data_IF_763108784134
#
_entry.id   IF_763108784134
#
_cell.length_a   1.000
_cell.length_b   1.000
_cell.length_c   1.000
_cell.angle_alpha   90.00
_cell.angle_beta   90.00
_cell.angle_gamma   90.00
#
_symmetry.space_group_name_H-M   'P 1'
#
loop_
_entity.id
_entity.type
_entity.pdbx_description
1 polymer ?
#
# COMPACT_ATOMS: atom_id res chain seq x y z
N UNK A 1 0.73 -7.81 3.79
CA UNK A 1 0.86 -6.47 3.86
C UNK A 1 0.27 -5.24 3.78
N UNK A 2 -0.57 -4.51 3.17
CA UNK A 2 -1.73 -3.42 3.37
C UNK A 2 -2.61 -4.01 4.02
N UNK A 3 -3.21 -5.03 4.13
CA UNK A 3 -4.06 -5.09 5.62
C UNK A 3 -3.52 -4.97 6.88
N UNK A 4 -2.24 -5.34 7.36
CA UNK A 4 -1.82 -5.01 8.28
C UNK A 4 -1.62 -3.45 8.50
N UNK A 5 -0.90 -3.19 7.67
CA UNK A 5 -0.85 -1.02 7.62
C UNK A 5 -2.17 -0.75 8.14
N UNK A 6 -3.58 -1.00 7.22
CA UNK A 6 -4.78 -0.76 7.41
C UNK A 6 -5.42 -1.12 8.58
N UNK A 7 -4.86 -2.28 9.36
CA UNK A 7 -5.57 -2.55 10.51
C UNK A 7 -4.99 -2.03 11.88
N UNK A 8 -3.49 -1.98 11.72
CA UNK A 8 -2.54 -1.63 12.16
C UNK A 8 -2.13 -0.36 12.62
N UNK A 9 -1.98 0.46 11.58
CA UNK A 9 -1.82 2.26 11.98
C UNK A 9 -2.41 2.61 10.14
N UNK A 10 -3.79 2.97 10.13
CA UNK A 10 -4.47 3.78 8.61
C UNK A 10 -3.87 4.93 9.01
N UNK A 11 -3.77 5.57 10.02
CA UNK A 11 -3.33 7.00 9.92
C UNK A 11 -2.04 7.11 9.48
N UNK A 12 -1.04 6.40 9.20
CA UNK A 12 0.38 6.55 8.49
C UNK A 12 0.01 6.84 7.07
N UNK A 13 -1.16 6.01 6.44
CA UNK A 13 -1.85 5.63 5.18
C UNK A 13 -2.27 7.06 4.83
N UNK A 14 -3.26 7.57 5.46
CA UNK A 14 -4.32 9.15 5.42
C UNK A 14 -3.23 10.01 5.77
N UNK A 15 -2.54 10.02 6.27
CA UNK A 15 -1.29 11.47 6.47
C UNK A 15 -0.86 10.98 5.00
N UNK A 16 -0.26 9.68 4.66
CA UNK A 16 0.88 10.04 3.13
C UNK A 16 -0.11 10.31 2.09
N UNK A 17 -1.23 9.99 2.16
CA UNK A 17 -2.29 10.35 0.83
C UNK A 17 -2.47 11.46 0.85
N UNK A 18 -2.30 12.58 2.51
CA UNK A 18 -2.96 13.94 2.53
C UNK A 18 -1.46 14.77 1.97
N UNK A 19 -0.31 14.23 2.33
CA UNK A 19 0.78 14.93 1.63
C UNK A 19 0.86 14.59 0.30
N UNK A 20 0.72 13.71 -0.20
CA UNK A 20 0.37 13.31 -1.90
C UNK A 20 -0.82 14.37 -2.08
N UNK A 21 -1.85 14.49 -1.92
CA UNK A 21 -2.86 15.14 -2.18
C UNK A 21 -2.33 16.56 -2.10
N UNK A 22 -1.74 17.03 -1.47
CA UNK A 22 -1.34 18.42 -1.20
C UNK A 22 -0.32 18.36 -2.25
N UNK A 23 0.91 17.66 -2.61
CA UNK A 23 2.11 17.46 -3.50
C UNK A 23 1.28 17.91 -4.99
N UNK A 24 0.36 17.35 -5.29
CA UNK A 24 -0.42 17.45 -6.53
C UNK A 24 -1.45 18.24 -6.97
N UNK A 25 -2.07 18.54 -5.79
CA UNK A 25 -3.44 19.87 -6.14
C UNK A 25 -4.16 18.97 -5.85
N UNK A 26 -4.39 17.61 -5.50
CA UNK A 26 -5.70 17.13 -5.64
C UNK A 26 -6.76 17.24 -4.09
N UNK A 27 -8.11 17.41 -4.24
CA UNK A 27 -8.96 17.82 -3.23
C UNK A 27 -9.53 16.46 -2.70
N UNK A 28 -9.59 15.18 -3.53
CA UNK A 28 -10.20 14.32 -3.09
C UNK A 28 -9.08 13.00 -3.35
N UNK A 29 -9.55 12.17 -1.74
CA UNK A 29 -8.67 10.76 -2.31
C UNK A 29 -9.83 9.91 -2.04
N UNK A 30 -9.11 8.78 -2.32
CA UNK A 30 -10.25 6.96 -2.59
C UNK A 30 -9.01 6.16 -1.81
N UNK A 31 -9.80 5.16 -1.26
CA UNK A 31 -8.88 3.63 -0.63
C UNK A 31 -9.63 2.73 -1.35
N UNK A 32 -9.45 1.79 -2.07
CA UNK A 32 -9.65 0.82 -2.09
C UNK A 32 -9.87 -0.08 -1.10
N UNK A 33 -10.74 -0.59 -0.53
CA UNK A 33 -10.29 -1.77 0.52
C UNK A 33 -10.91 -2.82 -0.62
N UNK A 34 -10.78 -4.45 -0.49
CA UNK A 34 -10.88 -5.65 -0.73
C UNK A 34 -12.57 -5.79 0.11
N UNK A 35 -12.80 -6.70 -0.04
CA UNK A 35 -14.43 -7.12 0.45
C UNK A 35 -13.81 -8.18 1.37
N UNK A 36 -12.73 -8.70 1.10
CA UNK A 36 -12.11 -9.92 2.66
C UNK A 36 -11.86 -9.08 3.76
N UNK A 37 -11.72 -7.97 3.78
CA UNK A 37 -10.85 -6.72 4.96
C UNK A 37 -12.07 -6.19 5.86
N UNK A 38 -13.11 -6.60 6.46
CA UNK A 38 -13.85 -6.18 7.46
C UNK A 38 -13.24 -5.08 8.41
N UNK A 39 -12.62 -6.07 9.28
CA UNK A 39 -11.69 -5.22 9.97
C UNK A 39 -10.63 -3.86 9.60
N UNK A 40 -10.14 -3.89 8.53
CA UNK A 40 -9.42 -2.94 8.10
C UNK A 40 -10.49 -1.34 7.85
N UNK A 41 -11.76 -1.81 6.94
CA UNK A 41 -12.55 -1.08 6.43
C UNK A 41 -13.04 -0.15 7.73
N UNK A 42 -13.59 -1.11 9.34
CA UNK A 42 -13.76 -0.23 10.02
C UNK A 42 -12.98 0.49 10.82
N UNK A 43 -11.51 0.42 10.63
CA UNK A 43 -10.38 0.97 11.75
C UNK A 43 -9.94 2.03 10.74
N UNK A 44 -10.41 2.27 9.83
CA UNK A 44 -10.00 3.31 8.60
C UNK A 44 -11.00 4.20 8.58
N UNK A 45 -12.36 3.81 8.93
CA UNK A 45 -13.42 4.32 8.96
C UNK A 45 -13.40 5.55 10.26
N UNK A 46 -12.80 4.72 11.47
CA UNK A 46 -12.31 5.47 12.51
C UNK A 46 -11.48 6.18 12.49
N UNK A 47 -10.65 6.04 11.77
CA UNK A 47 -9.40 6.75 11.44
C UNK A 47 -9.50 7.85 10.67
N UNK A 48 -10.55 7.84 9.46
CA UNK A 48 -11.42 9.16 9.06
C UNK A 48 -11.99 9.98 9.99
N UNK A 49 -12.72 9.55 10.79
CA UNK A 49 -13.66 10.19 11.32
C UNK A 49 -12.88 11.16 12.79
N UNK A 50 -11.77 10.60 13.14
CA UNK A 50 -10.76 11.09 13.87
C UNK A 50 -10.29 12.30 13.30
N UNK A 51 -9.81 11.70 12.02
CA UNK A 51 -9.13 12.69 11.19
C UNK A 51 -9.36 14.12 10.90
N UNK A 52 -11.39 13.73 10.43
CA UNK A 52 -12.07 14.89 10.77
C UNK A 52 -12.18 16.07 11.39
N UNK A 53 -12.52 15.12 12.58
CA UNK A 53 -12.29 15.76 13.99
C UNK A 53 -11.47 16.67 14.71
N UNK A 54 -10.02 16.29 14.28
CA UNK A 54 -9.20 17.02 14.61
C UNK A 54 -8.72 17.89 13.78
N UNK A 55 -9.59 18.60 12.61
CA UNK A 55 -9.12 19.03 11.09
C UNK A 55 -8.23 18.98 10.49
N UNK A 56 -7.68 17.54 10.36
CA UNK A 56 -6.54 17.13 9.59
C UNK A 56 -7.18 16.76 8.20
N UNK A 57 -8.55 16.33 8.14
CA UNK A 57 -9.14 16.02 7.10
C UNK A 57 -10.76 17.04 6.88
N UNK A 58 -10.95 17.30 5.24
CA UNK A 58 -12.10 18.24 5.76
C UNK A 58 -11.56 19.53 4.89
N UNK A 59 -12.71 20.79 4.98
CA UNK A 59 -12.15 21.89 4.27
C UNK A 59 -10.99 23.04 5.57
N UNK A 60 -10.05 23.33 4.85
CA UNK A 60 -9.09 24.61 5.34
C UNK A 60 -8.21 23.72 6.58
N UNK A 61 -7.67 22.70 6.09
CA UNK A 61 -7.06 22.10 6.85
C UNK A 61 -6.03 22.67 7.83
N UNK A 62 -5.80 23.01 8.76
CA UNK A 62 -5.10 23.10 9.59
C UNK A 62 -5.00 25.29 9.12
N UNK A 63 -5.64 25.47 8.64
CA UNK A 63 -6.17 27.42 8.45
C UNK A 63 -4.88 27.38 7.03
N UNK A 64 -5.00 26.24 6.03
CA UNK A 64 -3.95 26.08 5.26
C UNK A 64 -4.27 26.96 4.25
N UNK A 65 -5.91 26.75 3.51
CA UNK A 65 -6.55 27.31 2.77
C UNK A 65 -6.53 25.95 1.95
N UNK A 66 -5.90 24.45 2.02
CA UNK A 66 -6.07 23.43 1.73
C UNK A 66 -7.52 22.20 1.91
N UNK A 67 -8.45 21.87 1.16
CA UNK A 67 -9.06 21.30 1.03
C UNK A 67 -8.98 19.55 0.78
N UNK A 68 -9.02 18.91 1.87
CA UNK A 68 -8.65 17.05 1.24
C UNK A 68 -9.67 16.48 2.14
N UNK A 69 -10.43 15.46 1.48
CA UNK A 69 -11.12 14.54 1.89
C UNK A 69 -11.36 13.37 1.56
N UNK A 70 -11.35 11.99 1.83
CA UNK A 70 -11.10 10.61 1.95
C UNK A 70 -12.32 9.63 1.74
N UNK A 71 -12.88 9.22 0.51
CA UNK A 71 -14.04 8.15 0.74
C UNK A 71 -13.08 6.96 0.18
N UNK A 72 -13.84 5.32 1.50
CA UNK A 72 -13.33 4.15 0.91
C UNK A 72 -14.57 3.45 0.42
N UNK A 73 -13.96 2.80 -0.40
CA UNK A 73 -14.28 2.23 -1.41
C UNK A 73 -14.12 0.45 -1.21
N UNK A 74 -15.26 -0.24 -0.90
CA UNK A 74 -15.26 -1.62 -0.75
C UNK A 74 -15.81 -1.96 -1.97
N UNK A 75 -14.81 -3.31 -2.25
CA UNK A 75 -14.72 -4.48 -3.37
C UNK A 75 -15.76 -5.06 -3.62
N UNK A 76 -15.35 -5.89 -4.49
CA UNK A 76 -17.13 -6.97 -4.17
C UNK A 76 -16.08 -8.84 -4.26
N UNK A 77 -14.95 -8.44 -4.07
CA UNK A 77 -14.12 -9.71 -4.02
C UNK A 77 -13.80 -10.26 -5.54
N UNK A 78 -14.05 -9.19 -6.29
CA UNK A 78 -12.86 -9.90 -7.64
C UNK A 78 -11.44 -9.29 -7.77
N UNK A 79 -10.60 -10.47 -7.41
CA UNK A 79 -9.05 -10.13 -7.64
C UNK A 79 -8.07 -9.60 -8.80
N UNK A 80 -9.12 -9.35 -9.72
CA UNK A 80 -8.61 -8.41 -11.01
C UNK A 80 -9.12 -6.64 -10.70
N UNK A 81 -9.72 -6.25 -9.89
CA UNK A 81 -9.87 -5.24 -9.33
C UNK A 81 -8.88 -4.82 -8.50
N UNK A 82 -7.47 -5.57 -8.25
CA UNK A 82 -6.43 -5.11 -7.79
C UNK A 82 -5.86 -4.50 -8.62
N UNK A 83 -5.79 -4.66 -10.07
CA UNK A 83 -5.32 -4.09 -11.74
C UNK A 83 -5.81 -2.40 -11.08
N UNK A 84 -4.90 -1.78 -11.77
CA UNK A 84 -4.84 -0.33 -11.67
C UNK A 84 -6.23 0.17 -12.28
N UNK A 85 -6.10 -0.40 -13.75
CA UNK A 85 -7.78 0.28 -14.11
C UNK A 85 -8.88 -0.46 -13.85
N UNK A 86 -8.75 -1.59 -13.48
CA UNK A 86 -10.06 -2.14 -12.97
C UNK A 86 -10.61 -1.59 -11.81
N UNK A 87 -8.99 -1.37 -10.71
CA UNK A 87 -9.64 -0.54 -9.36
C UNK A 87 -10.47 0.54 -9.94
N UNK A 88 -10.00 1.42 -10.94
CA UNK A 88 -10.45 3.07 -10.99
C UNK A 88 -11.98 2.49 -11.83
N UNK A 89 -12.82 1.51 -12.28
CA UNK A 89 -13.28 1.38 -12.74
C UNK A 89 -14.42 0.82 -11.80
N UNK A 90 -14.33 0.03 -10.58
CA UNK A 90 -14.72 -0.07 -9.79
C UNK A 90 -15.20 1.23 -8.75
N UNK A 91 -14.34 2.01 -8.55
CA UNK A 91 -14.29 3.56 -7.80
C UNK A 91 -15.82 4.09 -8.87
N UNK A 92 -15.46 4.38 -10.32
CA UNK A 92 -16.50 5.02 -10.70
C UNK A 92 -17.90 4.23 -10.79
N UNK A 93 -18.02 2.84 -10.05
CA UNK A 93 -19.20 2.85 -9.89
C UNK A 93 -19.60 1.40 -11.05
N UNK A 94 -18.78 0.85 -11.76
CA UNK A 94 -18.80 -0.06 -12.55
C UNK A 94 -18.09 -1.37 -12.47
N UNK A 95 -18.47 -2.61 -13.14
CA UNK A 95 -17.61 -3.75 -12.99
C UNK A 95 -15.51 -3.14 -13.55
N UNK A 96 -15.25 -4.03 -12.36
CA UNK A 96 -13.79 -4.09 -12.20
C UNK A 96 -12.92 -4.64 -13.13
N UNK A 97 -13.33 -4.05 -14.60
CA UNK A 97 -12.57 -4.57 -16.04
C UNK A 97 -10.97 -3.92 -16.53
N UNK A 98 -10.32 -4.40 -16.38
CA UNK A 98 -9.49 -3.60 -16.81
C UNK A 98 -9.22 -2.96 -18.55
N UNK A 99 -8.85 -1.86 -18.40
CA UNK A 99 -8.91 -1.20 -19.62
C UNK A 99 -7.53 -1.33 -20.70
N UNK A 100 -7.48 -1.24 -22.25
CA UNK A 100 -6.50 -0.86 -22.50
C UNK A 100 -5.88 0.39 -21.73
N UNK A 101 -4.61 0.42 -21.53
CA UNK A 101 -3.60 1.49 -21.18
C UNK A 101 -2.99 2.62 -22.42
N UNK A 102 -3.97 2.79 -23.42
CA UNK A 102 -3.30 4.01 -23.89
C UNK A 102 -2.86 4.92 -23.30
N UNK A 103 -3.78 5.39 -22.51
CA UNK A 103 -3.49 6.45 -21.36
C UNK A 103 -3.10 6.69 -20.41
N UNK A 104 -1.98 6.61 -19.75
CA UNK A 104 -2.03 6.54 -18.37
C UNK A 104 -2.74 7.40 -17.24
N UNK A 105 -2.69 6.75 -16.08
CA UNK A 105 -4.45 6.81 -14.98
C UNK A 105 -3.53 8.28 -14.79
N UNK A 106 -2.05 8.68 -14.59
CA UNK A 106 -1.80 9.90 -14.35
C UNK A 106 -2.33 11.34 -15.00
N UNK A 107 -2.75 10.56 -15.94
CA UNK A 107 -2.70 11.75 -17.46
C UNK A 107 -4.53 11.45 -17.60
N UNK A 108 -4.81 10.28 -17.62
CA UNK A 108 -6.84 10.12 -17.24
C UNK A 108 -6.78 8.70 -16.87
N UNK A 109 -7.64 8.59 -15.43
CA UNK A 109 -7.66 7.60 -14.49
C UNK A 109 -9.21 7.81 -13.94
N UNK A 110 -9.53 8.14 -12.61
CA UNK A 110 -10.98 8.20 -12.54
C UNK A 110 -11.35 9.28 -12.69
N UNK A 111 -12.98 9.06 -13.44
CA UNK A 111 -13.86 10.06 -14.24
C UNK A 111 -12.95 10.78 -15.32
N UNK A 112 -12.42 10.11 -16.03
CA UNK A 112 -11.10 10.91 -16.78
C UNK A 112 -10.52 12.08 -16.20
N UNK A 113 -10.27 11.76 -15.05
CA UNK A 113 -9.75 12.71 -14.22
C UNK A 113 -8.09 12.57 -14.02
N UNK A 114 -6.55 13.20 -14.25
CA UNK A 114 -5.57 12.94 -13.51
C UNK A 114 -5.93 12.29 -12.14
N UNK A 115 -4.85 10.91 -11.59
CA UNK A 115 -5.39 10.02 -10.73
C UNK A 115 -4.36 9.48 -10.60
N UNK A 116 -3.07 10.07 -9.33
CA UNK A 116 -2.07 9.26 -8.93
C UNK A 116 -3.07 7.84 -7.75
N UNK A 117 -2.11 6.88 -8.64
CA UNK A 117 -2.35 5.64 -7.99
C UNK A 117 -1.40 4.60 -7.28
N UNK A 118 -1.14 4.48 -5.89
CA UNK A 118 0.10 4.16 -5.37
C UNK A 118 -0.65 3.17 -4.37
N UNK A 119 0.38 2.09 -4.39
CA UNK A 119 0.08 1.15 -2.93
C UNK A 119 -0.31 1.24 -1.65
N UNK A 120 -1.06 0.69 -0.37
CA UNK A 120 -0.84 1.37 0.36
C UNK A 120 0.73 1.63 1.40
N UNK A 121 0.95 0.40 1.44
CA UNK A 121 2.58 1.20 1.77
C UNK A 121 2.99 1.82 1.24
N UNK A 122 3.35 2.08 -0.05
CA UNK A 122 3.74 3.49 -0.82
C UNK A 122 3.46 4.23 0.10
N UNK A 123 1.68 4.93 0.41
CA UNK A 123 1.48 6.12 1.04
C UNK A 123 2.21 6.28 2.73
N UNK A 124 2.12 4.66 3.58
CA UNK A 124 2.73 4.27 4.47
C UNK A 124 4.09 4.95 4.79
N UNK A 125 4.62 5.05 3.64
CA UNK A 125 6.37 5.37 4.14
C UNK A 125 6.38 6.45 3.67
N UNK A 126 5.51 7.63 2.81
CA UNK A 126 5.79 9.48 2.56
C UNK A 126 5.79 10.01 4.02
N UNK A 127 4.84 9.77 4.83
CA UNK A 127 5.47 10.18 6.10
C UNK A 127 6.72 10.36 6.68
N UNK A 128 7.44 9.08 6.91
CA UNK A 128 8.73 9.16 6.96
C UNK A 128 9.78 9.31 6.49
N UNK A 129 9.30 10.07 4.66
CA UNK A 129 10.07 10.49 4.43
C UNK A 129 10.58 11.89 4.52
N UNK A 130 9.08 12.15 4.40
CA UNK A 130 9.12 13.85 4.81
C UNK A 130 10.05 13.93 6.13
N UNK A 131 9.42 13.56 7.30
CA UNK A 131 10.36 13.65 8.51
C UNK A 131 11.36 13.22 8.86
N UNK A 132 11.82 12.31 8.17
CA UNK A 132 13.58 11.71 8.25
C UNK A 132 14.57 12.20 7.07
N UNK A 133 13.62 12.78 6.05
CA UNK A 133 14.55 13.31 4.49
C UNK A 133 14.77 11.97 3.35
N UNK A 134 14.62 12.13 2.57
CA UNK A 134 15.17 11.52 1.41
C UNK A 134 16.44 10.86 1.57
N UNK A 135 17.30 11.86 1.92
CA UNK A 135 18.41 11.01 2.15
C UNK A 135 18.54 9.70 3.46
N UNK A 136 17.97 9.53 4.40
CA UNK A 136 17.49 8.63 5.25
C UNK A 136 17.05 7.63 4.24
N UNK A 137 15.77 7.95 3.78
CA UNK A 137 15.32 6.75 3.21
C UNK A 137 15.83 6.14 1.59
N UNK A 138 16.68 6.90 1.67
CA UNK A 138 18.24 6.55 0.14
C UNK A 138 19.33 6.05 0.73
N UNK A 139 19.76 6.41 1.87
CA UNK A 139 20.97 5.40 2.78
C UNK A 139 20.14 4.15 3.11
N UNK A 140 18.94 3.70 2.91
CA UNK A 140 19.12 1.97 3.27
C UNK A 140 18.81 1.72 1.52
N UNK A 141 19.21 -0.03 1.60
CA UNK A 141 19.01 -0.53 0.10
C UNK A 141 20.40 -0.36 -0.65
N UNK A 142 19.39 -1.17 -1.48
CA UNK A 142 20.91 -1.18 -2.93
C UNK A 142 21.04 0.05 -3.60
N UNK A 143 21.80 0.26 -4.32
CA UNK A 143 21.81 1.69 -5.56
C UNK A 143 20.63 1.65 -6.25
N UNK A 144 19.77 0.96 -6.74
CA UNK A 144 18.89 0.70 -7.60
C UNK A 144 17.51 0.74 -6.88
N UNK A 145 17.32 0.12 -5.31
CA UNK A 145 16.41 0.10 -5.43
C UNK A 145 16.47 0.24 -3.48
N UNK A 146 16.09 1.90 -3.42
CA UNK A 146 15.75 2.11 -2.11
C UNK A 146 14.65 1.72 -1.23
N UNK A 147 15.30 2.02 -0.25
CA UNK A 147 14.49 1.96 1.68
C UNK A 147 14.43 0.95 1.52
N UNK A 148 13.28 0.49 2.86
CA UNK A 148 12.88 -1.11 2.79
C UNK A 148 11.56 -1.42 2.47
N UNK A 149 11.20 -3.00 2.53
CA UNK A 149 9.95 -3.62 1.86
C UNK A 149 9.83 -4.43 3.16
N UNK A 150 8.17 -4.48 3.34
CA UNK A 150 7.34 -5.40 3.99
C UNK A 150 7.40 -6.93 2.98
N UNK A 151 7.88 -7.77 3.67
CA UNK A 151 7.52 -9.23 3.10
C UNK A 151 6.44 -10.24 3.85
N UNK A 152 6.24 -10.30 3.49
CA UNK A 152 4.65 -11.69 4.06
C UNK A 152 5.71 -12.92 3.88
N UNK A 153 6.21 -13.34 4.95
CA UNK A 153 6.62 -14.94 5.41
C UNK A 153 5.81 -15.63 5.68
N UNK A 154 5.25 -16.85 5.10
CA UNK A 154 4.29 -17.73 4.61
C UNK A 154 4.91 -18.88 4.24
N UNK A 155 3.89 -19.86 4.52
CA UNK A 155 4.17 -21.45 4.25
C UNK A 155 5.60 -22.21 5.18
N UNK A 156 6.14 -23.05 4.39
CA UNK A 156 6.81 -23.95 5.40
C UNK A 156 8.60 -23.44 5.81
N UNK A 157 7.86 -22.08 6.49
CA UNK A 157 9.28 -21.56 7.54
C UNK A 157 8.80 -21.60 8.67
N UNK A 158 9.69 -21.73 9.96
CA UNK A 158 9.67 -21.85 11.03
C UNK A 158 8.82 -20.73 12.12
N UNK A 159 9.42 -19.33 11.28
CA UNK A 159 8.54 -18.28 12.06
C UNK A 159 7.89 -17.45 10.48
N UNK A 160 6.81 -17.88 10.81
CA UNK A 160 5.75 -16.82 9.98
C UNK A 160 4.86 -15.46 10.63
N UNK A 161 5.21 -14.13 9.15
CA UNK A 161 4.26 -13.42 9.72
C UNK A 161 5.00 -12.42 8.55
N UNK A 162 4.54 -11.70 9.10
CA UNK A 162 5.14 -9.73 8.46
C UNK A 162 6.39 -9.15 8.57
N UNK A 163 7.78 -8.81 7.40
CA UNK A 163 9.00 -8.70 8.05
C UNK A 163 9.27 -7.66 7.47
N UNK A 164 9.29 -6.25 7.58
CA UNK A 164 10.42 -5.37 7.29
C UNK A 164 11.77 -5.46 6.99
N UNK A 165 12.35 -5.61 5.62
CA UNK A 165 13.49 -5.39 5.75
C UNK A 165 14.37 -4.47 4.06
N UNK A 166 15.69 -3.98 4.36
CA UNK A 166 16.12 -3.20 3.99
C UNK A 166 16.17 -4.22 2.11
N UNK A 167 15.32 -3.27 1.33
CA UNK A 167 16.24 -3.99 -0.05
C UNK A 167 17.19 -4.34 -0.49
N UNK A 168 17.86 -5.66 -0.98
CA UNK A 168 19.22 -5.85 -1.33
C UNK A 168 19.37 -7.02 -0.28
N UNK A 169 18.20 -7.37 0.57
CA UNK A 169 18.62 -8.63 1.91
C UNK A 169 18.27 -9.88 0.75
N UNK A 170 19.13 -10.89 0.54
CA UNK A 170 18.74 -12.08 0.28
C UNK A 170 17.69 -13.03 0.55
N UNK A 171 16.90 -13.25 -0.33
CA UNK A 171 15.97 -14.75 0.18
C UNK A 171 16.45 -15.44 1.24
N UNK A 172 17.58 -15.89 1.11
CA UNK A 172 18.41 -16.84 2.25
C UNK A 172 18.53 -16.10 3.78
N UNK A 173 18.79 -14.72 3.32
CA UNK A 173 18.68 -13.94 4.83
C UNK A 173 17.32 -14.12 5.46
N UNK A 174 16.54 -13.38 4.41
CA UNK A 174 15.26 -13.49 4.54
C UNK A 174 14.75 -15.24 5.07
N UNK A 175 14.46 -15.93 5.09
CA UNK A 175 14.42 -17.40 5.07
C UNK A 175 14.76 -18.13 6.28
N UNK A 176 16.10 -17.70 6.62
CA UNK A 176 17.20 -18.36 7.63
C UNK A 176 17.06 -17.54 8.75
N UNK A 177 17.77 -16.93 8.51
CA UNK A 177 17.99 -15.31 9.63
C UNK A 177 16.71 -14.95 10.46
N UNK A 178 16.00 -14.77 9.52
CA UNK A 178 13.96 -14.39 9.79
C UNK A 178 13.37 -15.27 10.24
N UNK A 179 12.79 -16.15 9.18
CA UNK A 179 11.94 -16.97 9.38
C UNK A 179 12.13 -18.08 9.99
N UNK A 180 13.75 -18.52 10.69
CA UNK A 180 14.38 -19.49 11.35
C UNK A 180 14.41 -20.70 10.66
N UNK A 181 14.43 -20.88 9.21
CA UNK A 181 14.18 -21.87 7.88
C UNK A 181 13.14 -22.94 8.07
N UNK A 182 13.86 -24.07 7.57
CA UNK A 182 12.65 -24.83 7.28
C UNK A 182 11.64 -25.81 8.48
N UNK A 183 10.62 -25.84 8.67
CA UNK A 183 10.29 -26.76 9.54
C UNK A 183 11.01 -28.07 9.95
N UNK A 184 11.08 -28.77 10.98
CA UNK A 184 11.75 -30.34 10.93
C UNK A 184 13.34 -30.09 10.33
N UNK A 185 13.70 -29.13 10.20
CA UNK A 185 15.34 -29.25 9.65
C UNK A 185 15.77 -29.75 8.35
N UNK A 186 14.56 -29.66 7.75
CA UNK A 186 14.24 -30.39 5.97
C UNK A 186 15.28 -29.07 4.87
N UNK A 187 15.60 -29.82 3.98
CA UNK A 187 16.31 -29.49 3.06
C UNK A 187 14.99 -27.97 2.61
N UNK A 188 15.88 -27.29 2.03
CA UNK A 188 15.04 -25.94 1.27
C UNK A 188 15.37 -26.47 -0.07
N UNK A 189 14.02 -26.16 -0.81
CA UNK A 189 13.97 -26.97 -2.14
C UNK A 189 13.37 -25.72 -3.11
N UNK A 190 12.58 -24.78 -3.01
CA UNK A 190 12.71 -23.35 -3.97
C UNK A 190 11.28 -22.78 -2.63
N UNK A 191 11.34 -21.05 -3.30
CA UNK A 191 10.50 -20.67 -2.77
C UNK A 191 9.95 -19.56 -3.67
N UNK A 192 8.53 -19.48 -3.41
CA UNK A 192 7.72 -18.49 -4.86
C UNK A 192 7.73 -16.82 -3.78
N UNK A 193 8.11 -16.00 -4.88
CA UNK A 193 8.05 -15.04 -4.90
C UNK A 193 7.16 -13.72 -5.24
N UNK A 194 6.60 -12.66 -5.51
CA UNK A 194 5.86 -11.71 -6.01
C UNK A 194 4.40 -12.54 -5.82
N UNK A 195 3.78 -13.00 -5.25
CA UNK A 195 2.70 -13.57 -4.78
C UNK A 195 2.22 -14.77 -5.80
N UNK A 196 0.70 -15.04 -5.81
CA UNK A 196 0.69 -16.14 -7.24
C UNK A 196 0.97 -16.06 -8.49
N UNK A 197 1.68 -14.44 -9.07
CA UNK A 197 2.25 -14.75 -10.09
C UNK A 197 3.37 -14.42 -10.50
N UNK A 198 4.16 -14.64 -8.99
CA UNK A 198 5.51 -14.18 -9.31
C UNK A 198 6.09 -16.25 -9.34
N UNK A 199 7.55 -15.93 -10.25
CA UNK A 199 7.93 -17.38 -9.82
C UNK A 199 8.67 -17.99 -8.73
N UNK A 200 8.85 -19.16 -9.05
CA UNK A 200 9.47 -19.96 -7.85
C UNK A 200 11.29 -20.22 -8.42
N UNK A 201 11.77 -19.93 -6.85
CA UNK A 201 13.10 -20.20 -6.97
C UNK A 201 13.65 -20.85 -6.44
N UNK A 202 14.53 -21.84 -6.65
CA UNK A 202 14.79 -23.28 -5.80
C UNK A 202 15.96 -22.56 -5.49
#
# INVERSE_FOLDING_TARGET
MDRSLLEGNPHSVLEGLLIGAYAIGSHQGFVYVRQEYPLAVGNLNIALEQAREYGLLGSNILGSGFDFDVKVHRGAGAFVSGESSALMTAIEGRVGEPRPKYTRTAVSGIWQRPSNLNNVETWATVPLIINKGAEWFTSIGTERSKGTKIFSLVGKVNNTGLVEVPMGMTLREVIFNIGGGVPDGKKFKAVQTGGPSGGVIP
#
